data_IF_576736489440
#
_entry.id   IF_576736489440
#
_cell.length_a   1.000
_cell.length_b   1.000
_cell.length_c   1.000
_cell.angle_alpha   90.00
_cell.angle_beta   90.00
_cell.angle_gamma   90.00
#
_symmetry.space_group_name_H-M   'P 1'
#
loop_
_entity.id
_entity.type
_entity.pdbx_description
1 polymer ?
#
# COMPACT_ATOMS: atom_id res chain seq x y z
N UNK A 1 9.09 13.61 -13.41
CA UNK A 1 9.44 12.15 -14.05
C UNK A 1 9.18 11.34 -12.90
N UNK A 2 9.64 10.65 -11.86
CA UNK A 2 9.46 9.99 -10.94
C UNK A 2 8.56 10.52 -10.03
N UNK A 3 8.44 11.71 -9.69
CA UNK A 3 7.36 12.57 -8.50
C UNK A 3 6.14 12.45 -9.56
N UNK A 4 6.01 12.48 -10.95
CA UNK A 4 4.76 12.70 -11.26
C UNK A 4 4.25 11.16 -11.49
N UNK A 5 4.79 10.39 -11.36
CA UNK A 5 4.55 8.68 -11.04
C UNK A 5 4.04 8.32 -10.02
N UNK A 6 4.58 8.83 -9.00
CA UNK A 6 4.35 8.73 -7.26
C UNK A 6 3.55 9.82 -7.02
N UNK A 7 2.84 10.82 -7.62
CA UNK A 7 2.27 11.95 -7.61
C UNK A 7 0.84 11.30 -7.72
N UNK A 8 0.89 10.04 -8.85
CA UNK A 8 -0.19 9.52 -9.76
C UNK A 8 -0.51 8.76 -8.93
N UNK A 9 0.33 8.00 -8.50
CA UNK A 9 -0.05 6.67 -7.58
C UNK A 9 -0.79 7.24 -5.84
N UNK A 10 -0.13 8.40 -5.57
CA UNK A 10 -1.11 9.04 -4.22
C UNK A 10 -1.89 9.52 -4.17
N UNK A 11 -2.70 10.21 -5.59
CA UNK A 11 -3.57 10.87 -6.18
C UNK A 11 -4.61 9.62 -6.12
N UNK A 12 -4.78 8.46 -6.95
CA UNK A 12 -5.30 7.54 -6.83
C UNK A 12 -5.49 7.09 -5.47
N UNK A 13 -4.99 6.44 -4.53
CA UNK A 13 -5.37 5.85 -3.48
C UNK A 13 -6.20 7.00 -2.03
N UNK A 14 -5.56 8.16 -2.63
CA UNK A 14 -6.09 9.30 -1.58
C UNK A 14 -7.85 9.55 -1.87
N UNK A 15 -8.16 9.00 -3.07
CA UNK A 15 -9.41 9.23 -3.42
C UNK A 15 -10.56 8.38 -2.69
N UNK A 16 -9.52 7.02 -2.83
CA UNK A 16 -10.17 5.46 -2.00
C UNK A 16 -10.38 6.04 -0.43
N UNK A 17 -9.36 7.10 -0.28
CA UNK A 17 -9.05 6.89 1.97
C UNK A 17 -9.71 8.08 2.16
N UNK A 18 -11.60 7.86 2.52
CA UNK A 18 -11.98 8.50 2.72
C UNK A 18 -12.82 7.61 4.14
N UNK A 19 -13.43 8.71 5.23
CA UNK A 19 -14.26 7.93 6.10
C UNK A 19 -15.69 7.04 5.74
N UNK A 20 -16.37 5.93 5.91
CA UNK A 20 -17.30 4.78 5.44
C UNK A 20 -16.43 4.26 4.38
N UNK A 21 -15.50 4.56 3.97
CA UNK A 21 -15.35 3.79 2.76
C UNK A 21 -15.05 2.23 3.13
N UNK A 22 -14.45 1.24 1.87
CA UNK A 22 -13.75 0.19 2.46
C UNK A 22 -12.07 0.16 2.34
N UNK A 23 -11.39 -0.53 3.13
CA UNK A 23 -10.27 -0.36 3.03
C UNK A 23 -9.67 -1.87 1.80
N UNK A 24 -10.36 -2.43 1.32
CA UNK A 24 -10.41 -2.98 0.19
C UNK A 24 -10.52 -2.57 -1.16
N UNK A 25 -10.91 -1.33 -1.13
CA UNK A 25 -11.16 -0.75 -2.06
C UNK A 25 -9.65 0.21 -1.99
N UNK A 26 -8.93 0.82 -1.38
CA UNK A 26 -7.63 1.53 -1.55
C UNK A 26 -6.89 0.46 -1.90
N UNK A 27 -6.63 -0.64 -1.35
CA UNK A 27 -5.84 -1.91 -2.36
C UNK A 27 -6.03 -2.01 -3.15
N UNK A 28 -7.57 -2.19 -4.07
CA UNK A 28 -7.88 -2.40 -5.37
C UNK A 28 -7.07 -1.24 -6.04
N UNK A 29 -7.36 -0.29 -5.85
CA UNK A 29 -7.03 1.33 -6.37
C UNK A 29 -5.34 1.15 -6.62
N UNK A 30 -4.73 1.04 -5.86
CA UNK A 30 -3.01 0.49 -5.77
C UNK A 30 -3.04 -1.00 -7.38
N UNK A 31 -3.22 -1.79 -6.96
CA UNK A 31 -3.37 -2.71 -7.83
C UNK A 31 -2.80 -2.61 -8.95
N UNK A 32 -4.48 -1.92 -9.49
CA UNK A 32 -4.95 -1.49 -10.84
C UNK A 32 -4.10 -0.54 -11.74
N UNK A 33 -3.82 0.59 -10.83
CA UNK A 33 -2.60 1.43 -11.47
C UNK A 33 -1.51 0.96 -11.68
N UNK A 34 -1.19 0.13 -10.53
CA UNK A 34 0.49 -0.63 -11.50
C UNK A 34 0.01 -1.52 -12.31
N UNK A 35 -1.06 -2.35 -11.85
CA UNK A 35 -0.86 -2.84 -13.29
C UNK A 35 -1.09 -2.53 -14.29
N UNK A 36 -1.96 -1.43 -14.61
CA UNK A 36 -2.15 -0.45 -16.13
C UNK A 36 -0.67 0.27 -16.53
N UNK A 37 -0.12 0.47 -15.65
CA UNK A 37 1.32 1.49 -15.79
C UNK A 37 2.69 -0.30 -16.07
N UNK A 38 2.06 -1.22 -16.04
CA UNK A 38 2.92 -2.62 -16.39
C UNK A 38 3.68 -3.43 -15.31
N UNK A 39 2.98 -2.68 -14.24
CA UNK A 39 3.93 -3.20 -13.12
C UNK A 39 3.18 -4.28 -12.66
N UNK A 40 3.78 -5.13 -11.22
CA UNK A 40 3.03 -5.85 -10.29
C UNK A 40 3.29 -5.41 -8.96
N UNK A 41 2.14 -6.00 -7.60
CA UNK A 41 2.15 -5.35 -6.91
C UNK A 41 2.78 -6.84 -5.82
N UNK A 42 3.79 -6.56 -5.05
CA UNK A 42 4.00 -7.82 -3.88
C UNK A 42 2.44 -7.95 -3.40
N UNK A 43 2.60 -9.42 -3.14
CA UNK A 43 1.58 -9.66 -2.48
C UNK A 43 1.85 -10.18 -0.67
N UNK A 44 2.62 -10.96 -0.23
CA UNK A 44 3.03 -11.35 0.87
C UNK A 44 3.14 -9.97 2.25
N UNK A 45 3.50 -9.39 1.20
CA UNK A 45 3.74 -7.68 2.78
C UNK A 45 2.57 -6.92 1.88
N UNK A 46 2.40 -5.56 3.28
CA UNK A 46 1.46 -4.61 3.19
C UNK A 46 1.44 -3.86 4.14
N UNK A 47 0.60 -2.97 3.97
CA UNK A 47 0.68 -1.69 4.98
C UNK A 47 -0.01 -2.52 6.84
N UNK A 48 -0.25 -1.72 7.65
CA UNK A 48 -0.07 -2.24 8.88
C UNK A 48 -1.18 -0.93 9.74
N UNK A 49 -1.78 -1.16 10.60
CA UNK A 49 -2.29 -0.44 12.04
C UNK A 49 -1.29 0.03 12.43
N UNK A 50 -1.74 1.49 12.51
CA UNK A 50 -0.34 2.12 14.13
C UNK A 50 -1.43 2.89 15.03
N UNK A 51 -1.03 2.70 16.12
CA UNK A 51 -1.54 3.28 17.18
C UNK A 51 -0.64 3.09 18.57
N UNK A 52 -1.17 2.20 19.45
CA UNK A 52 -0.90 1.68 20.98
C UNK A 52 0.54 0.89 20.08
N UNK A 53 1.34 -0.09 19.51
CA UNK A 53 1.90 -0.52 18.69
C UNK A 53 2.25 -0.18 17.21
N UNK A 54 3.56 -0.41 16.80
CA UNK A 54 4.27 -0.12 16.19
C UNK A 54 3.84 -0.96 14.88
N UNK A 55 3.37 -1.84 14.91
CA UNK A 55 2.69 -3.18 13.89
C UNK A 55 1.33 -3.67 14.55
N UNK A 56 0.10 -2.96 14.24
CA UNK A 56 -0.99 -3.74 14.63
C UNK A 56 -2.06 -3.90 13.39
N UNK A 57 -3.14 -4.54 14.16
CA UNK A 57 -4.23 -4.87 13.04
C UNK A 57 -4.54 -3.13 12.64
N UNK A 58 -5.27 -3.10 11.30
CA UNK A 58 -5.32 -4.12 10.54
C UNK A 58 -4.31 -4.12 9.37
N UNK A 59 -4.27 -5.52 8.84
CA UNK A 59 -3.06 -5.63 7.63
C UNK A 59 -4.06 -5.00 6.30
N UNK A 60 -3.41 -4.37 5.83
CA UNK A 60 -3.85 -3.32 4.44
C UNK A 60 -3.00 -4.02 3.27
N UNK A 61 -3.63 -4.70 2.34
CA UNK A 61 -2.70 -5.22 1.49
C UNK A 61 -3.26 -4.52 0.10
N UNK A 62 -2.25 -4.93 -0.28
CA UNK A 62 -2.63 -3.80 -2.00
C UNK A 62 -2.82 -4.31 -3.19
N UNK A 63 -3.52 -5.76 -2.92
CA UNK A 63 -3.99 -6.42 -4.42
C UNK A 63 -4.96 -6.65 -3.65
N UNK A 64 -5.95 -6.28 -2.86
CA UNK A 64 -7.58 -6.52 -2.50
C UNK A 64 -8.31 -6.39 -3.56
N UNK A 65 -9.81 -7.05 -3.67
CA UNK A 65 -10.53 -7.20 -4.26
C UNK A 65 -11.47 -5.78 -3.99
N UNK A 66 -12.04 -5.01 -5.06
CA UNK A 66 -13.20 -4.06 -4.60
C UNK A 66 -14.17 -4.68 -3.64
N UNK A 67 -14.73 -3.48 -2.55
CA UNK A 67 -16.05 -4.01 -2.06
C UNK A 67 -15.69 -4.35 -0.92
N UNK A 68 -14.53 -5.14 -0.59
CA UNK A 68 -14.21 -5.57 0.63
C UNK A 68 -13.51 -5.48 1.95
N UNK A 69 -13.35 -6.00 2.60
CA UNK A 69 -12.31 -5.12 3.98
C UNK A 69 -13.08 -4.70 4.70
N UNK A 70 -12.65 -3.96 6.04
CA UNK A 70 -12.85 -3.20 6.80
C UNK A 70 -13.73 -1.84 6.54
N UNK A 71 -14.35 -1.42 6.86
CA UNK A 71 -14.85 0.01 7.02
C UNK A 71 -13.81 1.07 7.86
N UNK A 72 -13.74 1.70 6.79
CA UNK A 72 -12.57 3.21 7.33
C UNK A 72 -13.77 3.85 7.99
N UNK A 73 -13.63 4.43 9.21
CA UNK A 73 -14.12 4.92 10.33
C UNK A 73 -12.49 6.15 10.84
N UNK A 74 -13.28 7.61 11.06
CA UNK A 74 -12.52 8.77 11.52
C UNK A 74 -12.08 7.80 13.14
N UNK A 75 -10.32 8.79 13.01
CA UNK A 75 -9.24 8.35 13.87
C UNK A 75 -8.20 7.22 13.35
N UNK A 76 -9.04 6.42 12.68
CA UNK A 76 -8.06 5.34 12.64
C UNK A 76 -6.63 5.94 11.83
N UNK A 77 -5.25 5.30 11.76
CA UNK A 77 -4.65 5.24 11.39
C UNK A 77 -3.57 3.87 11.09
N UNK A 78 -3.32 4.02 9.71
CA UNK A 78 -2.54 2.59 8.96
C UNK A 78 -1.72 3.40 8.03
N UNK A 79 -0.61 2.55 7.23
CA UNK A 79 0.45 2.91 6.67
C UNK A 79 -0.08 2.43 5.13
N UNK A 80 0.59 3.43 4.28
CA UNK A 80 0.20 2.74 2.49
C UNK A 80 1.70 2.72 2.32
N UNK A 81 2.23 1.56 1.77
CA UNK A 81 3.47 0.96 1.78
C UNK A 81 3.63 -0.29 0.54
N UNK A 82 3.16 0.23 -0.09
CA UNK A 82 3.04 -1.09 -1.57
C UNK A 82 4.55 -1.01 -1.77
N UNK A 83 4.64 -2.11 -2.10
CA UNK A 83 6.14 -2.37 -2.54
C UNK A 83 5.80 -2.70 -4.55
N UNK A 84 6.26 -2.22 -5.73
CA UNK A 84 6.08 -1.89 -6.79
C UNK A 84 7.11 -2.92 -7.41
N UNK A 85 6.49 -3.70 -7.93
CA UNK A 85 7.81 -4.88 -8.96
C UNK A 85 7.45 -3.99 -10.24
N UNK A 86 9.09 -3.47 -11.30
CA UNK A 86 8.89 -3.86 -12.81
C UNK A 86 8.66 -5.07 -13.30
N UNK A 87 8.85 -5.83 -12.95
CA UNK A 87 8.60 -7.69 -13.28
C UNK A 87 7.40 -8.50 -12.49
N UNK A 88 7.97 -9.27 -11.96
CA UNK A 88 6.29 -10.56 -11.42
C UNK A 88 6.37 -9.86 -9.94
N UNK A 89 5.38 -10.52 -9.20
CA UNK A 89 4.94 -10.17 -7.76
C UNK A 89 5.88 -10.99 -7.26
N UNK A 90 6.54 -11.82 -7.34
CA UNK A 90 7.25 -13.14 -6.66
C UNK A 90 8.64 -12.54 -6.37
N UNK A 91 8.62 -12.77 -4.84
CA UNK A 91 9.78 -12.14 -3.72
C UNK A 91 10.04 -13.57 -3.09
N UNK A 92 11.79 -13.04 -2.76
CA UNK A 92 12.21 -14.29 -1.93
C UNK A 92 13.51 -13.51 -0.40
N UNK A 93 13.12 -14.29 0.33
CA UNK A 93 14.17 -13.62 1.40
C UNK A 93 15.40 -14.01 1.15
N UNK A 94 16.66 -12.98 1.70
CA UNK A 94 18.06 -13.64 1.13
C UNK A 94 18.68 -14.63 2.09
N UNK A 95 18.82 -15.78 2.33
CA UNK A 95 19.38 -16.87 2.76
C UNK A 95 20.41 -16.34 4.00
N UNK A 96 21.23 -15.19 2.86
CA UNK A 96 22.41 -14.85 3.88
C UNK A 96 22.15 -13.89 4.98
N UNK A 97 20.97 -13.21 4.83
CA UNK A 97 20.42 -12.27 6.24
C UNK A 97 19.51 -12.49 6.43
N UNK A 98 18.29 -13.36 6.33
CA UNK A 98 17.23 -13.97 6.48
C UNK A 98 16.45 -12.60 6.88
N UNK A 99 16.68 -11.62 6.16
CA UNK A 99 15.50 -10.08 6.27
C UNK A 99 15.59 -9.86 4.46
N UNK A 100 16.75 -9.33 3.78
CA UNK A 100 16.31 -8.92 2.68
C UNK A 100 15.63 -9.16 1.54
N UNK A 101 14.60 -8.63 1.30
CA UNK A 101 13.22 -9.12 0.30
C UNK A 101 14.13 -8.77 -1.31
N UNK A 102 13.92 -9.76 -2.06
CA UNK A 102 14.68 -9.19 -3.33
C UNK A 102 13.66 -9.93 -4.65
N UNK A 103 13.73 -9.08 -5.25
CA UNK A 103 12.94 -9.95 -6.46
C UNK A 103 13.02 -11.12 -7.00
N UNK A 104 12.56 -12.20 -7.27
CA UNK A 104 12.58 -13.55 -7.95
C UNK A 104 13.32 -13.58 -9.23
N UNK A 105 12.87 -12.38 -10.45
CA UNK A 105 13.53 -12.25 -11.64
C UNK A 105 14.58 -11.17 -11.55
N UNK A 106 15.03 -10.70 -10.51
CA UNK A 106 16.33 -9.69 -10.23
C UNK A 106 15.69 -8.05 -11.23
N UNK A 107 14.30 -8.12 -11.41
CA UNK A 107 13.72 -6.74 -12.21
C UNK A 107 14.04 -6.04 -10.91
N UNK A 108 14.02 -4.35 -10.90
CA UNK A 108 13.72 -3.34 -10.15
C UNK A 108 12.11 -3.64 -9.72
N UNK A 109 12.43 -2.69 -8.03
CA UNK A 109 11.57 -2.55 -7.35
C UNK A 109 11.55 -1.33 -6.60
N UNK A 110 10.39 -1.17 -5.98
CA UNK A 110 10.21 0.32 -5.16
C UNK A 110 9.48 0.01 -4.07
N UNK A 111 9.13 0.58 -3.00
CA UNK A 111 8.48 1.53 -1.83
C UNK A 111 8.63 2.58 -1.47
N UNK A 112 7.35 3.16 -1.08
CA UNK A 112 7.54 4.31 -0.57
C UNK A 112 5.61 3.86 0.61
N UNK A 113 6.13 4.70 2.04
CA UNK A 113 5.56 4.17 2.93
C UNK A 113 4.81 5.63 3.57
N UNK A 114 3.83 5.89 3.48
CA UNK A 114 3.18 7.09 4.24
C UNK A 114 2.47 6.50 5.29
N UNK A 115 1.95 7.05 6.45
CA UNK A 115 1.22 6.77 7.70
C UNK A 115 -0.03 7.58 7.36
N UNK A 116 -1.28 7.46 7.37
CA UNK A 116 -2.33 7.69 6.89
C UNK A 116 -3.29 7.82 7.79
N UNK A 117 -3.84 9.12 8.47
CA UNK A 117 -5.17 8.91 9.04
C UNK A 117 -6.30 9.15 8.95
N UNK A 118 -7.55 8.77 9.26
CA UNK A 118 -8.47 8.95 8.44
C UNK A 118 -9.43 9.83 9.06
N UNK A 119 -9.85 11.25 8.75
CA UNK A 119 -10.07 12.66 9.63
C UNK A 119 -12.22 12.43 8.94
N UNK A 120 -12.77 13.12 9.99
CA UNK A 120 -13.91 13.36 9.75
C UNK A 120 -14.21 13.45 8.11
N UNK A 121 -13.81 14.12 7.46
CA UNK A 121 -13.95 14.50 6.09
C UNK A 121 -13.71 14.25 4.77
N UNK A 122 -12.16 13.26 4.84
CA UNK A 122 -11.19 12.89 4.11
C UNK A 122 -10.34 11.67 4.80
N UNK A 123 -9.18 12.90 4.81
CA UNK A 123 -7.89 11.74 5.11
C UNK A 123 -6.54 12.93 5.53
N UNK A 124 -5.45 12.50 5.91
CA UNK A 124 -4.45 13.70 6.38
C UNK A 124 -3.29 12.58 6.24
N UNK A 125 -2.12 12.99 5.34
CA UNK A 125 -0.71 12.23 5.73
C UNK A 125 0.08 12.92 6.71
N UNK A 126 0.51 11.88 7.72
CA UNK A 126 1.21 12.38 8.55
C UNK A 126 2.65 12.60 8.91
N UNK A 127 3.03 11.75 7.37
CA UNK A 127 4.64 11.26 7.15
C UNK A 127 4.69 12.39 6.00
N UNK A 128 5.53 12.57 5.58
CA UNK A 128 6.43 13.17 4.41
C UNK A 128 7.52 12.80 3.83
#
# INVERSE_FOLDING_TARGET
>A
RDTDRSRGLGDVYKRQIKPWGLLGDVGAAVHEYAKAQGYSVVREYGGHGCGFEFHEDPFVSFVSEPGEGMVLVPGMTFTIEPMINMGSYEVFIDEADGWTVCTDDGLPSAQWESQILITEDGNEILTQ
#
